data_IF_866766127677
#
_entry.id   IF_866766127677
#
_cell.length_a   1.000
_cell.length_b   1.000
_cell.length_c   1.000
_cell.angle_alpha   90.00
_cell.angle_beta   90.00
_cell.angle_gamma   90.00
#
_symmetry.space_group_name_H-M   'P 1'
#
loop_
_entity.id
_entity.type
_entity.pdbx_description
1 polymer ?
#
# COMPACT_ATOMS: atom_id res chain seq x y z
N UNK A 1 1.69 20.76 -16.10
CA UNK A 1 2.88 20.46 -14.98
C UNK A 1 1.79 19.81 -14.15
N UNK A 2 1.97 18.20 -14.92
CA UNK A 2 0.73 17.05 -14.01
C UNK A 2 1.49 16.98 -12.96
N UNK A 3 0.82 16.63 -11.85
CA UNK A 3 1.31 15.66 -10.68
C UNK A 3 1.01 14.43 -10.42
N UNK A 4 2.56 13.86 -10.70
CA UNK A 4 2.77 12.16 -10.55
C UNK A 4 1.50 11.59 -9.90
N UNK A 5 0.75 10.40 -10.78
CA UNK A 5 -0.33 9.78 -9.57
C UNK A 5 0.58 8.88 -8.68
N UNK A 6 0.47 8.67 -7.72
CA UNK A 6 0.81 7.88 -6.62
C UNK A 6 0.45 6.77 -6.07
N UNK A 7 0.55 5.70 -6.52
CA UNK A 7 -0.09 4.19 -6.57
C UNK A 7 0.44 3.72 -5.11
N UNK A 8 -1.19 4.32 -4.32
CA UNK A 8 -0.61 3.15 -2.88
C UNK A 8 -1.46 1.71 -3.10
N UNK A 9 -0.30 0.72 -3.49
CA UNK A 9 -0.67 -0.56 -3.56
C UNK A 9 -0.71 -0.86 -2.41
N UNK A 10 -2.09 -1.25 -2.21
CA UNK A 10 -2.54 -2.73 -1.16
C UNK A 10 -1.85 -3.89 -1.65
N UNK A 11 -0.88 -4.38 -0.96
CA UNK A 11 -0.77 -6.43 -1.16
C UNK A 11 -1.37 -7.01 0.17
N UNK A 12 -2.94 -7.05 0.01
CA UNK A 12 -3.45 -8.23 0.17
C UNK A 12 -2.60 -9.34 -0.94
N UNK A 13 -1.96 -10.60 -0.63
CA UNK A 13 -1.24 -11.47 -1.48
C UNK A 13 -2.54 -11.99 -2.70
N UNK A 14 -2.28 -11.66 -3.74
CA UNK A 14 -3.01 -12.49 -4.85
C UNK A 14 -3.37 -11.57 -6.15
N UNK A 15 -2.03 -11.42 -7.17
CA UNK A 15 -3.10 -10.89 -8.51
C UNK A 15 -2.90 -9.81 -8.91
N UNK A 16 -1.80 -8.72 -9.08
CA UNK A 16 -1.55 -7.84 -9.68
C UNK A 16 -0.35 -7.76 -10.91
N UNK A 17 0.31 -8.23 -11.81
CA UNK A 17 1.30 -7.90 -11.99
C UNK A 17 1.25 -6.72 -12.70
N UNK A 18 1.87 -5.87 -11.77
CA UNK A 18 2.10 -4.35 -12.30
C UNK A 18 3.02 -4.37 -13.83
N UNK A 19 2.88 -4.53 -14.79
CA UNK A 19 3.41 -4.31 -16.34
C UNK A 19 4.84 -3.77 -15.70
N UNK A 20 5.95 -3.64 -16.64
CA UNK A 20 7.28 -3.56 -16.09
C UNK A 20 7.25 -1.96 -16.64
N UNK A 21 6.59 -1.51 -17.53
CA UNK A 21 6.30 -0.33 -18.48
C UNK A 21 5.54 0.64 -17.45
N UNK A 22 4.39 0.23 -16.53
CA UNK A 22 4.09 1.15 -15.91
C UNK A 22 4.47 0.98 -14.22
N UNK A 23 5.68 0.35 -14.01
CA UNK A 23 6.07 0.07 -12.86
C UNK A 23 7.15 1.22 -12.69
N UNK A 24 7.81 1.56 -13.76
CA UNK A 24 8.62 2.58 -14.21
C UNK A 24 8.28 4.13 -14.45
N UNK A 25 6.55 4.09 -14.22
CA UNK A 25 6.08 5.59 -14.36
C UNK A 25 5.08 5.64 -13.32
N UNK A 26 5.31 4.84 -11.99
CA UNK A 26 4.22 5.15 -10.94
C UNK A 26 5.35 5.05 -9.72
N UNK A 27 4.92 5.93 -8.89
CA UNK A 27 5.62 6.49 -7.30
C UNK A 27 4.67 5.11 -6.68
N UNK A 28 5.72 4.16 -6.07
CA UNK A 28 5.20 3.43 -5.53
C UNK A 28 5.64 3.94 -3.55
N UNK A 29 4.89 4.00 -2.70
CA UNK A 29 4.93 4.33 -1.32
C UNK A 29 4.62 3.16 -0.47
N UNK A 30 6.06 3.27 0.51
CA UNK A 30 5.85 1.98 1.47
C UNK A 30 6.69 2.82 3.03
N UNK A 31 5.56 2.33 4.35
CA UNK A 31 6.09 2.78 5.59
C UNK A 31 7.21 2.72 5.74
N UNK A 32 7.59 3.38 6.27
CA UNK A 32 9.11 3.05 6.71
C UNK A 32 9.41 2.41 8.19
N UNK A 33 8.74 1.93 8.45
CA UNK A 33 8.67 -0.04 9.91
C UNK A 33 10.25 -0.52 9.35
N UNK A 34 10.67 -0.28 10.67
CA UNK A 34 11.82 -1.47 11.14
C UNK A 34 11.47 -2.55 10.41
N UNK A 35 10.62 -2.83 10.12
CA UNK A 35 10.29 -4.64 9.54
C UNK A 35 10.33 -4.52 7.95
N UNK A 36 10.45 -3.74 7.40
CA UNK A 36 10.24 -3.29 6.21
C UNK A 36 11.78 -2.79 5.78
N UNK A 37 12.75 -2.37 6.98
CA UNK A 37 14.08 -1.75 6.37
C UNK A 37 15.14 -2.70 5.91
N UNK A 38 15.03 -3.88 5.80
CA UNK A 38 16.19 -4.89 5.03
C UNK A 38 16.57 -4.41 3.53
N UNK A 39 17.87 -5.22 3.28
CA UNK A 39 18.17 -4.33 2.02
C UNK A 39 17.67 -5.52 0.98
N UNK A 40 17.31 -6.76 1.08
CA UNK A 40 16.58 -7.32 0.34
C UNK A 40 15.39 -6.24 -0.65
N UNK A 41 14.46 -6.07 0.43
CA UNK A 41 13.73 -5.34 0.17
C UNK A 41 13.63 -4.24 -0.61
N UNK A 42 14.42 -3.04 -0.61
CA UNK A 42 15.26 -1.92 -0.90
C UNK A 42 16.20 -2.52 -1.99
N UNK A 43 17.01 -3.54 -2.67
CA UNK A 43 16.69 -4.12 -4.23
C UNK A 43 16.00 -4.07 -4.70
N UNK A 44 15.01 -5.31 -4.33
CA UNK A 44 13.86 -5.62 -4.61
C UNK A 44 13.00 -4.47 -5.53
N UNK A 45 12.93 -3.43 -4.48
CA UNK A 45 11.84 -2.07 -4.58
C UNK A 45 12.52 -1.28 -6.00
N UNK A 46 14.05 -1.43 -6.06
CA UNK A 46 15.22 -0.37 -6.87
C UNK A 46 15.12 -1.01 -8.25
N UNK A 47 14.54 -2.60 -8.29
CA UNK A 47 14.38 -3.66 -9.33
C UNK A 47 13.43 -3.22 -10.22
N UNK A 48 12.17 -3.10 -9.41
CA UNK A 48 10.96 -3.23 -9.93
C UNK A 48 10.18 -1.80 -10.05
N UNK A 49 10.80 -0.66 -9.57
CA UNK A 49 10.08 0.58 -9.55
C UNK A 49 11.19 1.73 -9.94
N UNK A 50 13.04 1.39 -10.48
CA UNK A 50 13.94 1.92 -10.16
C UNK A 50 14.09 3.04 -9.18
N UNK A 51 14.14 4.06 -9.16
CA UNK A 51 14.35 5.38 -8.77
C UNK A 51 12.98 6.02 -7.66
N UNK A 52 11.80 5.36 -8.42
CA UNK A 52 10.39 5.52 -8.28
C UNK A 52 9.71 5.34 -7.23
N UNK A 53 10.38 5.54 -5.77
CA UNK A 53 9.91 4.90 -4.75
C UNK A 53 10.30 6.12 -3.97
N UNK A 54 9.06 5.59 -2.39
CA UNK A 54 9.22 6.60 -1.13
C UNK A 54 9.29 5.51 -0.16
N UNK A 55 10.60 5.61 0.74
CA UNK A 55 10.18 4.72 2.12
C UNK A 55 11.83 4.87 2.29
N UNK A 56 12.13 4.34 3.68
CA UNK A 56 13.25 4.58 4.83
C UNK A 56 14.56 3.88 3.86
N UNK A 57 15.58 4.98 3.70
CA UNK A 57 16.61 4.16 2.74
C UNK A 57 16.33 4.25 1.66
N UNK A 58 15.23 4.65 0.85
CA UNK A 58 15.25 4.80 -0.76
C UNK A 58 15.45 6.16 -1.01
N UNK A 59 15.08 6.10 -2.98
CA UNK A 59 15.57 7.13 -3.42
C UNK A 59 15.51 8.35 -2.65
N UNK A 60 13.72 8.45 -2.44
CA UNK A 60 13.40 9.91 -1.71
C UNK A 60 12.84 9.38 -0.18
N UNK A 61 13.42 9.97 0.26
CA UNK A 61 13.94 9.71 1.87
C UNK A 61 11.99 10.16 2.54
N UNK A 62 11.83 9.15 3.47
CA UNK A 62 10.77 9.08 4.39
C UNK A 62 11.25 8.80 5.49
N UNK A 63 10.04 9.62 6.65
CA UNK A 63 10.54 9.32 7.68
C UNK A 63 9.62 8.12 8.62
N UNK A 64 10.71 7.50 9.92
CA UNK A 64 10.01 6.33 10.20
C UNK A 64 9.19 6.49 11.01
N UNK A 65 7.89 5.88 11.13
CA UNK A 65 6.75 5.71 11.42
C UNK A 65 5.41 7.05 11.17
N UNK A 66 6.22 6.86 9.63
CA UNK A 66 4.54 8.57 9.50
C UNK A 66 3.83 7.67 9.09
N UNK A 67 2.78 6.80 9.58
CA UNK A 67 1.85 5.89 9.55
C UNK A 67 0.15 7.55 9.22
N UNK A 68 0.54 8.53 9.88
CA UNK A 68 -0.05 9.86 9.34
C UNK A 68 -0.12 10.04 7.84
N UNK A 69 0.97 9.83 7.19
CA UNK A 69 1.28 10.78 5.88
C UNK A 69 0.94 9.34 4.52
N UNK A 70 0.68 8.04 5.05
CA UNK A 70 0.49 6.90 4.03
C UNK A 70 -1.18 7.06 4.05
N UNK A 71 -1.59 7.18 2.68
CA UNK A 71 -3.09 7.54 2.61
C UNK A 71 -3.43 6.27 2.72
N UNK A 72 -2.97 5.30 2.51
CA UNK A 72 -3.35 4.19 3.37
C UNK A 72 -4.20 3.81 4.57
N UNK A 73 -3.21 4.08 5.64
CA UNK A 73 -2.63 4.30 6.70
C UNK A 73 -4.25 5.59 7.66
N UNK A 74 -4.11 7.14 7.09
CA UNK A 74 -4.84 7.55 7.39
C UNK A 74 -5.98 7.82 6.60
N UNK A 75 -6.72 7.10 5.54
CA UNK A 75 -7.53 6.86 5.12
C UNK A 75 -8.49 5.75 4.81
N UNK A 76 -7.54 4.62 4.42
CA UNK A 76 -8.06 3.63 3.85
C UNK A 76 -8.50 2.40 5.20
N UNK A 77 -7.70 2.38 5.85
CA UNK A 77 -7.52 1.38 7.27
C UNK A 77 -8.71 2.06 8.02
N UNK A 78 -8.90 3.13 8.16
CA UNK A 78 -9.42 4.21 8.85
C UNK A 78 -11.02 3.87 8.73
N UNK A 79 -11.40 4.24 7.32
CA UNK A 79 -12.32 3.53 6.80
C UNK A 79 -13.14 2.30 6.88
N UNK A 80 -11.89 1.40 6.09
CA UNK A 80 -12.42 -0.05 5.87
C UNK A 80 -12.83 -0.81 7.10
N UNK A 81 -12.11 -0.52 8.75
CA UNK A 81 -12.34 -1.08 9.72
C UNK A 81 -13.62 -0.38 10.31
N UNK A 82 -14.15 1.29 9.69
CA UNK A 82 -15.65 1.48 9.87
C UNK A 82 -16.52 0.52 9.10
N UNK A 83 -16.34 0.08 8.06
CA UNK A 83 -17.39 -0.86 7.17
C UNK A 83 -17.06 -2.55 7.80
N UNK A 84 -15.54 -2.81 7.91
CA UNK A 84 -15.99 -4.75 8.33
C UNK A 84 -16.32 -4.75 9.56
N UNK A 85 -16.24 -3.47 10.94
CA UNK A 85 -16.89 -3.50 11.90
C UNK A 85 -18.35 -2.84 12.46
N UNK A 86 -19.15 -2.70 11.11
CA UNK A 86 -20.61 -2.07 11.40
C UNK A 86 -21.44 -3.15 12.11
N UNK A 87 -21.27 -4.48 11.77
CA UNK A 87 -21.56 -5.72 12.41
C UNK A 87 -20.88 -6.40 13.26
N UNK A 88 -21.00 -7.23 13.88
CA UNK A 88 -20.11 -8.19 14.66
C UNK A 88 -19.47 -8.89 13.45
N UNK A 89 -18.39 -9.67 13.70
CA UNK A 89 -17.64 -10.74 12.99
C UNK A 89 -17.84 -11.72 13.59
N UNK A 90 -18.31 -12.69 12.78
CA UNK A 90 -19.07 -13.88 13.58
C UNK A 90 -17.71 -15.20 12.94
N UNK A 91 -17.16 -15.02 12.07
CA UNK A 91 -15.70 -16.24 11.80
C UNK A 91 -14.79 -15.11 10.69
N UNK A 92 -13.54 -16.01 10.81
CA UNK A 92 -12.46 -15.55 9.89
C UNK A 92 -12.96 -15.47 8.56
N UNK A 93 -13.46 -16.47 7.83
CA UNK A 93 -13.96 -16.45 6.92
C UNK A 93 -15.01 -15.24 6.11
N UNK A 94 -15.74 -14.85 7.26
CA UNK A 94 -16.94 -13.41 7.37
C UNK A 94 -15.66 -12.25 6.83
N UNK A 95 -15.01 -12.20 7.99
CA UNK A 95 -13.79 -11.09 8.06
C UNK A 95 -13.05 -10.88 6.26
N UNK A 96 -12.73 -11.86 5.93
CA UNK A 96 -12.04 -11.87 4.80
C UNK A 96 -13.05 -11.82 3.86
N UNK A 97 -14.19 -11.87 3.56
CA UNK A 97 -15.38 -11.51 2.94
C UNK A 97 -15.49 -10.26 2.60
N UNK A 98 -15.47 -9.89 3.88
CA UNK A 98 -16.45 -8.27 4.21
C UNK A 98 -15.32 -7.34 4.17
N UNK A 99 -13.86 -7.41 4.09
CA UNK A 99 -12.03 -6.97 3.46
C UNK A 99 -12.58 -7.12 1.86
N UNK A 100 -12.49 -7.80 1.40
CA UNK A 100 -12.40 -8.17 -0.28
C UNK A 100 -13.90 -7.60 -0.64
N UNK A 101 -14.84 -7.21 -0.06
CA UNK A 101 -16.18 -6.43 -0.50
C UNK A 101 -15.96 -5.11 -0.22
N UNK A 102 -15.84 -4.70 0.91
CA UNK A 102 -15.48 -3.28 0.75
C UNK A 102 -14.23 -2.42 0.29
N UNK A 103 -13.13 -3.02 -0.12
CA UNK A 103 -12.19 -2.98 -0.89
C UNK A 103 -12.45 -2.48 -1.99
N UNK A 104 -13.61 -3.52 -2.91
CA UNK A 104 -13.65 -3.14 -4.18
C UNK A 104 -14.44 -1.72 -4.06
N UNK A 105 -15.39 -1.66 -3.52
CA UNK A 105 -16.57 -0.55 -3.28
C UNK A 105 -15.58 0.86 -3.37
N UNK A 106 -14.87 0.65 -2.40
CA UNK A 106 -13.44 1.75 -1.78
C UNK A 106 -12.74 2.02 -3.30
N UNK A 107 -13.12 1.54 -4.27
CA UNK A 107 -12.02 1.45 -5.89
C UNK A 107 -12.86 2.25 -6.82
N UNK A 108 -14.10 2.03 -6.72
CA UNK A 108 -14.85 2.81 -7.47
C UNK A 108 -14.80 4.64 -7.95
#
# INVERSE_FOLDING_TARGET
>A
MGAPLCACTMNISRAAHVPQSLSRSVWFQHEGAPSHYTNDVRQHLNVKFGQHWKGRGGPVHWPARSLDLSRLDFFYWGQMETLVYETPVDSEEDLVARISLDAREMQG
#
